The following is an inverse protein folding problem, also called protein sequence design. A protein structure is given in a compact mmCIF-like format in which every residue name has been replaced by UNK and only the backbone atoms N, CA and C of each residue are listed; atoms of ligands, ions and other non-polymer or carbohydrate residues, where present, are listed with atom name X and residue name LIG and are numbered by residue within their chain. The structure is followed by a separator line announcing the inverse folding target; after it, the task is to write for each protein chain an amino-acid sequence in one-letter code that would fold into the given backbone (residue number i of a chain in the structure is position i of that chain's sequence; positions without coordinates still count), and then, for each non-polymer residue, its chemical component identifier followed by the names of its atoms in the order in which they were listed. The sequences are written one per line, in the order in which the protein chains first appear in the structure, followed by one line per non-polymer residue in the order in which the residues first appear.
data_IF_494972920363
#
_entry.id   IF_494972920363
#
_cell.length_a   1.000
_cell.length_b   1.000
_cell.length_c   1.000
_cell.angle_alpha   90.00
_cell.angle_beta   90.00
_cell.angle_gamma   90.00
#
_symmetry.space_group_name_H-M   'P 1'
#
loop_
_entity.id
_entity.type
_entity.pdbx_description
1 polymer ?
#
# COMPACT_ATOMS: atom_id res chain seq x y z
N UNK A 1 -17.20 8.55 46.15
CA UNK A 1 -18.62 7.19 45.65
C UNK A 1 -18.26 7.64 44.42
N UNK A 2 -17.46 6.93 43.44
CA UNK A 2 -17.37 6.59 42.19
C UNK A 2 -18.64 6.26 41.49
N UNK A 3 -19.83 7.24 40.66
CA UNK A 3 -20.31 6.89 40.07
C UNK A 3 -20.13 6.93 38.81
N UNK A 4 -20.38 5.26 38.05
CA UNK A 4 -19.90 4.51 36.97
C UNK A 4 -20.54 5.33 35.18
N UNK A 5 -19.82 6.25 35.34
CA UNK A 5 -20.07 6.45 33.54
C UNK A 5 -19.68 5.67 32.88
N UNK A 6 -19.50 4.39 32.91
CA UNK A 6 -19.20 3.13 31.79
C UNK A 6 -20.61 2.82 31.15
N UNK A 7 -21.98 3.31 31.47
CA UNK A 7 -23.11 3.01 30.88
C UNK A 7 -23.77 3.72 30.09
N UNK A 8 -22.69 5.04 30.22
CA UNK A 8 -23.75 6.20 28.60
C UNK A 8 -22.63 6.04 27.47
N UNK A 9 -22.02 4.90 27.28
CA UNK A 9 -20.94 4.91 25.91
C UNK A 9 -21.46 3.97 25.44
N UNK A 10 -22.01 2.95 25.64
CA UNK A 10 -22.88 1.91 25.18
C UNK A 10 -24.34 2.27 24.16
N UNK A 11 -24.36 3.10 24.30
CA UNK A 11 -26.08 3.55 23.31
C UNK A 11 -25.39 4.60 22.04
N UNK A 12 -24.07 4.74 21.66
CA UNK A 12 -23.69 5.49 20.03
C UNK A 12 -23.41 4.49 19.27
N UNK A 13 -23.58 3.07 19.58
CA UNK A 13 -23.23 1.98 18.50
C UNK A 13 -24.04 0.88 17.95
N UNK A 14 -25.07 1.83 17.10
CA UNK A 14 -26.27 0.64 16.60
C UNK A 14 -26.59 1.17 14.99
N UNK A 15 -25.67 1.82 14.08
CA UNK A 15 -25.82 2.13 12.30
C UNK A 15 -25.08 1.76 11.71
N UNK A 16 -25.52 1.22 10.91
CA UNK A 16 -24.84 0.15 10.22
C UNK A 16 -24.45 0.84 8.83
N UNK A 17 -23.15 1.03 8.50
CA UNK A 17 -22.51 1.66 7.16
C UNK A 17 -22.82 1.43 5.98
N UNK A 18 -23.96 2.27 5.06
CA UNK A 18 -24.64 2.38 4.08
C UNK A 18 -23.83 2.05 2.90
N UNK A 19 -23.22 1.18 2.17
CA UNK A 19 -22.81 0.54 0.73
C UNK A 19 -23.86 1.25 -0.45
N UNK A 20 -22.97 1.89 -0.89
CA UNK A 20 -22.97 3.08 -2.14
C UNK A 20 -21.85 2.26 -3.26
N UNK A 21 -22.76 1.48 -4.65
CA UNK A 21 -22.11 1.22 -5.66
C UNK A 21 -21.40 2.41 -6.35
N UNK A 22 -20.48 2.43 -6.88
CA UNK A 22 -20.02 4.08 -7.51
C UNK A 22 -20.47 4.11 -8.78
N UNK A 23 -21.01 2.76 -9.66
CA UNK A 23 -21.97 2.69 -10.73
C UNK A 23 -23.17 2.93 -10.88
N UNK A 24 -24.12 3.14 -9.35
CA UNK A 24 -25.72 3.41 -9.26
C UNK A 24 -25.30 5.00 -8.81
N UNK A 25 -24.04 6.32 -9.05
CA UNK A 25 -23.85 7.24 -8.90
C UNK A 25 -24.77 7.85 -10.16
N UNK A 26 -25.08 8.86 -10.28
CA UNK A 26 -25.43 9.34 -11.13
C UNK A 26 -24.46 10.11 -12.56
N UNK A 27 -24.37 9.72 -13.80
CA UNK A 27 -23.21 10.06 -14.38
C UNK A 27 -22.57 11.62 -14.32
N UNK A 28 -21.44 11.98 -13.95
CA UNK A 28 -20.44 13.22 -13.74
C UNK A 28 -21.45 14.34 -15.05
N UNK A 29 -21.23 15.13 -14.22
CA UNK A 29 -22.45 16.34 -15.18
C UNK A 29 -21.58 17.03 -15.10
N UNK A 30 -20.91 17.45 -16.72
CA UNK A 30 -20.74 19.16 -17.23
C UNK A 30 -21.44 20.05 -16.96
N UNK A 31 -20.86 21.25 -15.90
CA UNK A 31 -21.08 22.23 -15.52
C UNK A 31 -20.40 23.69 -16.31
N UNK A 32 -21.13 24.05 -17.16
CA UNK A 32 -20.60 25.31 -18.02
C UNK A 32 -20.22 26.88 -16.89
N UNK A 33 -19.45 26.88 -16.13
CA UNK A 33 -19.56 28.02 -15.58
C UNK A 33 -18.43 29.60 -16.57
N UNK A 34 -18.66 30.37 -16.56
CA UNK A 34 -18.84 31.77 -17.08
C UNK A 34 -17.99 32.88 -16.29
N UNK A 35 -16.68 32.96 -16.56
CA UNK A 35 -15.78 33.84 -15.44
C UNK A 35 -15.34 34.80 -16.71
N UNK A 36 -14.63 36.13 -16.53
CA UNK A 36 -14.00 37.13 -17.27
C UNK A 36 -12.76 36.66 -17.04
N UNK A 37 -12.25 37.04 -18.39
CA UNK A 37 -10.35 36.50 -18.05
C UNK A 37 -9.75 38.01 -17.41
N UNK A 38 -8.61 37.97 -17.58
CA UNK A 38 -7.83 39.24 -16.97
C UNK A 38 -7.83 40.40 -17.87
N UNK A 39 -7.93 40.74 -19.44
CA UNK A 39 -8.44 41.16 -19.99
C UNK A 39 -9.93 41.95 -20.20
N UNK A 40 -10.91 41.15 -19.47
CA UNK A 40 -12.20 41.65 -19.50
C UNK A 40 -13.38 40.42 -20.14
N UNK A 41 -12.79 39.20 -21.06
CA UNK A 41 -13.66 38.93 -22.27
C UNK A 41 -13.99 37.62 -21.46
N UNK A 42 -15.51 37.49 -21.91
CA UNK A 42 -16.24 35.92 -21.12
C UNK A 42 -15.68 35.06 -21.26
N UNK A 43 -15.39 33.88 -21.00
CA UNK A 43 -14.89 33.20 -21.59
C UNK A 43 -15.75 31.83 -20.58
N UNK A 44 -16.24 31.09 -21.28
CA UNK A 44 -16.66 29.41 -20.43
C UNK A 44 -15.97 28.52 -20.82
N UNK A 45 -15.36 28.03 -19.43
CA UNK A 45 -15.45 26.79 -18.82
C UNK A 45 -16.17 25.73 -18.46
N UNK A 46 -16.38 24.63 -19.26
CA UNK A 46 -16.92 23.21 -19.12
C UNK A 46 -15.93 22.23 -17.84
N UNK A 47 -16.42 22.52 -17.05
CA UNK A 47 -15.65 21.58 -16.02
C UNK A 47 -16.69 20.38 -15.84
N UNK A 48 -15.70 19.16 -15.97
CA UNK A 48 -16.71 17.69 -15.30
C UNK A 48 -16.72 17.30 -14.02
N UNK A 49 -18.08 17.86 -13.12
CA UNK A 49 -18.01 17.15 -11.59
C UNK A 49 -17.81 16.42 -11.46
N UNK A 50 -17.23 15.85 -10.73
CA UNK A 50 -16.61 14.23 -10.41
C UNK A 50 -18.14 13.54 -9.96
N UNK A 51 -18.61 12.45 -10.21
CA UNK A 51 -19.70 11.73 -9.39
C UNK A 51 -19.96 11.66 -8.17
N UNK A 52 -19.15 11.23 -7.38
CA UNK A 52 -19.02 10.99 -5.99
C UNK A 52 -19.27 12.47 -5.16
N UNK A 53 -18.34 13.79 -6.12
CA UNK A 53 -18.91 14.47 -5.38
C UNK A 53 -20.01 15.26 -5.63
N UNK A 54 -20.65 15.33 -6.46
CA UNK A 54 -21.79 16.12 -6.85
C UNK A 54 -23.35 15.09 -6.26
N UNK A 55 -22.95 13.53 -6.09
CA UNK A 55 -23.81 12.82 -4.79
C UNK A 55 -23.72 13.52 -3.39
N UNK A 56 -22.12 13.68 -2.92
CA UNK A 56 -22.13 13.97 -1.86
C UNK A 56 -22.43 15.29 -1.42
N UNK A 57 -22.64 16.21 -2.53
CA UNK A 57 -23.19 17.51 -2.23
C UNK A 57 -24.49 17.50 -2.06
N UNK A 58 -25.22 16.50 -2.46
CA UNK A 58 -26.59 16.28 -1.97
C UNK A 58 -26.94 15.80 -0.50
N UNK A 59 -25.90 15.08 -0.31
CA UNK A 59 -26.38 14.29 1.12
C UNK A 59 -26.07 15.68 2.24
N UNK A 60 -26.47 15.00 3.67
CA UNK A 60 -26.76 15.71 4.43
C UNK A 60 -24.95 15.43 5.40
N UNK A 61 -24.64 16.36 5.87
CA UNK A 61 -22.89 15.94 6.81
C UNK A 61 -23.32 15.12 7.35
N UNK A 62 -24.29 14.23 8.21
CA UNK A 62 -24.44 13.23 9.00
C UNK A 62 -24.80 12.23 7.83
N UNK A 63 -24.95 11.79 6.71
CA UNK A 63 -25.40 10.81 6.13
C UNK A 63 -23.65 10.71 5.36
N UNK A 64 -23.14 11.70 5.30
CA UNK A 64 -21.21 11.40 4.57
C UNK A 64 -20.72 11.31 5.32
N UNK A 65 -20.75 10.57 6.62
CA UNK A 65 -19.94 10.16 7.52
C UNK A 65 -20.16 8.39 7.06
N UNK A 66 -21.78 8.19 6.86
CA UNK A 66 -21.65 6.97 6.88
C UNK A 66 -21.76 6.01 5.44
N UNK A 67 -21.48 7.26 4.46
CA UNK A 67 -21.26 6.23 2.85
C UNK A 67 -19.98 5.25 3.32
N UNK A 68 -19.72 4.43 2.40
CA UNK A 68 -19.00 3.28 2.13
C UNK A 68 -19.15 3.48 0.49
N UNK A 69 -18.30 3.83 -0.20
CA UNK A 69 -18.45 3.93 -1.63
C UNK A 69 -17.64 2.30 -2.40
N UNK A 70 -18.24 1.26 -2.75
CA UNK A 70 -17.89 -0.45 -3.67
C UNK A 70 -17.73 0.33 -4.86
N UNK A 71 -16.95 -0.66 -5.41
CA UNK A 71 -16.77 -0.64 -7.13
C UNK A 71 -17.50 -1.75 -7.37
N UNK A 72 -18.20 -2.00 -8.46
CA UNK A 72 -18.57 -3.10 -8.83
C UNK A 72 -17.43 -4.45 -9.58
N UNK A 73 -17.67 -5.18 -9.27
CA UNK A 73 -16.41 -6.94 -9.60
C UNK A 73 -16.14 -6.73 -10.84
N UNK A 74 -17.13 -5.68 -11.76
CA UNK A 74 -16.66 -6.15 -12.70
C UNK A 74 -15.40 -5.51 -13.00
N UNK A 75 -15.65 -4.14 -12.50
CA UNK A 75 -14.64 -2.65 -13.22
C UNK A 75 -13.64 -3.24 -11.89
N UNK A 76 -13.48 -3.94 -10.85
CA UNK A 76 -11.96 -4.86 -10.11
C UNK A 76 -11.51 -5.48 -11.20
N UNK A 77 -12.22 -6.08 -12.06
CA UNK A 77 -11.56 -6.77 -13.21
C UNK A 77 -10.93 -6.03 -14.40
N UNK A 78 -11.31 -4.69 -14.19
CA UNK A 78 -10.67 -3.53 -15.09
C UNK A 78 -9.69 -2.88 -14.38
N UNK A 79 -9.82 -2.68 -13.19
CA UNK A 79 -8.63 -2.43 -12.33
C UNK A 79 -7.93 -3.65 -11.74
N UNK A 80 -7.71 -4.85 -12.31
CA UNK A 80 -6.72 -5.83 -12.13
C UNK A 80 -5.41 -5.52 -12.84
N UNK A 81 -5.11 -4.47 -13.75
CA UNK A 81 -3.99 -3.84 -14.46
C UNK A 81 -3.78 -2.71 -13.61
N UNK A 82 -4.45 -2.22 -12.58
CA UNK A 82 -3.71 -1.08 -11.46
C UNK A 82 -3.98 -2.30 -9.85
N UNK A 83 -4.04 -3.44 -9.86
CA UNK A 83 -3.70 -4.48 -8.55
C UNK A 83 -2.15 -5.39 -8.58
N UNK A 84 -1.79 -4.79 -9.65
CA UNK A 84 -0.54 -5.89 -9.46
C UNK A 84 0.10 -5.70 -8.48
N UNK A 85 0.71 -6.77 -7.87
CA UNK A 85 1.60 -6.98 -7.04
C UNK A 85 2.81 -5.74 -7.48
N UNK A 86 3.57 -4.86 -6.20
CA UNK A 86 4.23 -3.97 -6.81
C UNK A 86 5.70 -4.44 -6.48
N UNK A 87 6.71 -3.93 -7.09
CA UNK A 87 8.03 -3.99 -6.36
C UNK A 87 8.77 -2.48 -6.73
N UNK A 88 9.99 -2.91 -5.70
CA UNK A 88 10.97 -1.56 -5.60
C UNK A 88 12.44 -2.08 -6.05
N UNK A 89 13.47 -1.45 -6.80
CA UNK A 89 14.74 -2.14 -6.86
C UNK A 89 15.13 -2.05 -5.60
N UNK A 90 16.21 -3.29 -5.02
CA UNK A 90 17.10 -2.49 -4.07
C UNK A 90 18.22 -3.43 -4.48
N UNK A 91 19.87 -2.52 -4.15
CA UNK A 91 20.73 -2.42 -4.00
C UNK A 91 21.31 -3.58 -2.85
N UNK A 92 21.37 -5.19 -2.94
CA UNK A 92 21.29 -5.60 -1.65
C UNK A 92 23.21 -6.03 -1.55
N UNK A 93 23.56 -6.07 -0.09
CA UNK A 93 24.83 -6.82 0.25
C UNK A 93 25.94 -5.86 -0.77
N UNK A 94 25.26 -4.85 -1.68
CA UNK A 94 26.29 -3.99 -2.33
C UNK A 94 26.82 -4.69 -3.40
N UNK A 95 26.05 -5.35 -3.54
CA UNK A 95 26.59 -6.84 -4.86
C UNK A 95 25.53 -6.83 -5.96
N UNK A 96 24.37 -6.89 -5.72
CA UNK A 96 23.59 -7.34 -6.48
C UNK A 96 22.32 -6.47 -6.78
N UNK A 97 21.71 -5.90 -7.57
CA UNK A 97 20.08 -4.97 -7.70
C UNK A 97 19.26 -6.23 -7.80
N UNK A 98 17.80 -6.52 -6.88
CA UNK A 98 17.02 -7.34 -7.00
C UNK A 98 15.83 -6.48 -7.17
N UNK A 99 14.44 -7.25 -7.69
CA UNK A 99 13.20 -6.11 -7.40
C UNK A 99 12.33 -7.48 -5.95
N UNK A 100 12.12 -6.29 -5.67
CA UNK A 100 11.77 -6.25 -3.71
C UNK A 100 9.99 -6.22 -3.81
N UNK A 101 9.55 -7.29 -3.92
CA UNK A 101 7.91 -7.15 -3.61
C UNK A 101 7.64 -6.84 -2.48
N UNK A 102 6.93 -5.52 -2.37
CA UNK A 102 6.06 -5.02 -0.92
C UNK A 102 4.73 -6.18 -0.60
N UNK A 103 4.96 -6.09 0.47
CA UNK A 103 3.85 -7.37 0.83
C UNK A 103 3.61 -6.81 2.22
N UNK A 104 2.64 -5.41 2.45
CA UNK A 104 2.52 -5.21 4.10
C UNK A 104 1.76 -6.70 5.09
N UNK A 105 0.93 -7.33 3.96
CA UNK A 105 0.21 -8.53 4.51
C UNK A 105 1.11 -10.03 5.17
N UNK A 106 2.55 -9.79 4.42
CA UNK A 106 3.34 -11.04 5.35
C UNK A 106 4.07 -9.64 6.13
N UNK A 107 4.10 -10.97 7.43
CA UNK A 107 4.90 -10.93 8.84
C UNK A 107 6.60 -11.26 8.41
N UNK A 108 7.12 -11.37 7.96
CA UNK A 108 8.67 -11.60 7.35
C UNK A 108 9.28 -10.95 5.87
N UNK A 109 10.39 -10.58 5.85
CA UNK A 109 11.14 -10.32 4.90
C UNK A 109 11.61 -11.65 5.04
N UNK A 110 11.62 -11.55 3.32
CA UNK A 110 11.99 -13.18 2.57
C UNK A 110 12.87 -13.45 1.21
N UNK A 111 13.37 -13.93 0.56
CA UNK A 111 14.30 -14.26 -0.44
C UNK A 111 14.73 -15.44 -0.71
N UNK A 112 14.69 -15.56 -2.02
CA UNK A 112 14.42 -16.56 -2.80
C UNK A 112 16.10 -17.24 -2.20
N UNK A 113 16.21 -18.45 -2.31
CA UNK A 113 17.45 -19.43 -2.20
C UNK A 113 18.51 -18.96 -2.97
N UNK A 114 17.84 -18.67 -4.71
CA UNK A 114 18.95 -18.36 -6.12
C UNK A 114 19.18 -16.91 -5.48
N UNK A 115 18.36 -16.25 -5.36
CA UNK A 115 18.60 -14.54 -5.34
C UNK A 115 19.58 -14.13 -3.99
N UNK A 116 19.60 -15.12 -2.52
CA UNK A 116 20.45 -14.95 -1.69
C UNK A 116 21.64 -15.41 -2.15
N UNK A 117 21.77 -16.14 -3.18
CA UNK A 117 23.28 -17.03 -3.65
C UNK A 117 23.46 -16.07 -4.75
N UNK A 118 23.24 -15.33 -5.51
CA UNK A 118 23.48 -14.21 -6.67
C UNK A 118 24.01 -12.96 -5.38
N UNK A 119 23.39 -12.74 -4.62
CA UNK A 119 23.58 -11.74 -3.59
C UNK A 119 24.79 -11.97 -2.76
N UNK A 120 25.20 -13.00 -2.37
CA UNK A 120 26.67 -13.62 -1.82
C UNK A 120 26.03 -13.51 -0.47
N UNK A 121 24.86 -13.86 -0.05
CA UNK A 121 24.08 -13.47 1.37
C UNK A 121 24.78 -15.35 2.07
N UNK A 122 25.03 -14.68 2.73
CA UNK A 122 25.02 -16.19 4.08
C UNK A 122 23.97 -16.35 5.18
N UNK A 123 22.94 -17.56 5.49
CA UNK A 123 22.24 -17.59 6.37
C UNK A 123 22.51 -18.55 7.30
N UNK A 124 22.37 -18.50 8.38
CA UNK A 124 22.55 -19.27 9.69
C UNK A 124 20.77 -20.29 9.30
N UNK A 125 21.61 -21.84 9.09
CA UNK A 125 20.81 -22.99 9.23
C UNK A 125 20.40 -23.56 10.11
N UNK A 126 20.06 -22.80 11.08
CA UNK A 126 20.11 -23.46 12.82
C UNK A 126 18.36 -22.94 13.01
N UNK A 127 18.41 -21.58 12.42
CA UNK A 127 17.14 -20.60 12.28
C UNK A 127 16.22 -20.38 11.13
N UNK A 128 15.71 -21.65 11.57
CA UNK A 128 14.47 -21.73 10.77
C UNK A 128 13.05 -21.07 11.25
N UNK A 129 12.13 -21.45 10.55
CA UNK A 129 10.83 -20.96 11.05
C UNK A 129 10.00 -21.83 10.04
N UNK A 130 8.81 -22.45 10.48
CA UNK A 130 7.51 -22.70 9.58
C UNK A 130 6.39 -21.14 8.92
N UNK A 131 6.66 -21.39 7.27
CA UNK A 131 5.78 -20.31 6.69
C UNK A 131 4.56 -20.77 6.48
N UNK A 132 3.34 -20.75 6.86
CA UNK A 132 2.30 -21.16 6.22
C UNK A 132 1.51 -20.39 5.27
N UNK A 133 2.00 -20.35 3.93
CA UNK A 133 1.50 -19.65 2.56
C UNK A 133 -0.49 -19.83 2.64
N UNK A 134 -0.40 -19.02 1.85
CA UNK A 134 -2.12 -18.11 1.71
C UNK A 134 -2.84 -20.07 1.68
N UNK A 135 -2.45 -21.13 1.03
CA UNK A 135 -2.95 -22.03 0.36
C UNK A 135 -3.14 -23.29 1.50
N UNK A 136 -2.09 -22.85 2.48
CA UNK A 136 -2.23 -23.71 4.12
C UNK A 136 -1.15 -24.75 4.06
N UNK A 137 -0.31 -24.73 2.75
CA UNK A 137 0.93 -25.60 2.81
C UNK A 137 1.77 -24.74 3.85
N UNK A 138 2.82 -25.67 4.79
CA UNK A 138 3.52 -25.02 5.45
C UNK A 138 5.02 -25.81 5.42
N UNK A 139 5.62 -24.37 4.56
CA UNK A 139 6.94 -24.64 4.28
C UNK A 139 8.28 -24.19 5.46
N UNK A 140 9.32 -24.85 5.13
CA UNK A 140 10.20 -24.42 6.62
C UNK A 140 11.40 -23.75 5.65
N UNK A 141 11.58 -22.57 6.14
CA UNK A 141 12.82 -22.10 5.40
C UNK A 141 13.67 -22.59 5.42
N UNK A 142 14.97 -21.95 4.78
CA UNK A 142 16.53 -22.48 4.74
C UNK A 142 17.28 -22.09 5.76
N UNK A 143 17.06 -20.74 6.17
CA UNK A 143 17.71 -20.19 7.54
C UNK A 143 17.18 -18.59 7.30
N UNK A 144 18.27 -18.02 8.52
CA UNK A 144 18.20 -16.53 8.51
C UNK A 144 19.28 -16.07 8.56
N UNK A 145 19.16 -14.93 7.33
CA UNK A 145 20.71 -14.42 7.00
C UNK A 145 20.05 -12.69 8.28
N UNK A 146 21.10 -12.52 8.84
CA UNK A 146 21.20 -11.72 9.89
C UNK A 146 21.81 -9.86 9.20
N UNK A 147 21.02 -8.94 9.39
CA UNK A 147 21.50 -7.24 9.47
C UNK A 147 21.92 -7.93 7.89
N UNK A 148 21.28 -7.91 6.89
CA UNK A 148 21.73 -7.74 5.50
C UNK A 148 21.22 -6.62 4.84
N UNK A 149 22.32 -5.61 4.41
CA UNK A 149 21.99 -4.58 4.36
C UNK A 149 21.07 -3.91 2.84
N UNK A 150 20.47 -3.64 2.56
CA UNK A 150 19.77 -3.07 1.58
C UNK A 150 19.23 -2.24 1.08
N UNK A 151 19.92 -1.50 0.22
CA UNK A 151 20.28 0.19 -0.42
C UNK A 151 18.57 0.66 -0.91
N UNK A 152 18.14 1.62 -0.71
CA UNK A 152 16.73 1.64 -1.38
C UNK A 152 17.34 3.42 -2.01
N UNK A 153 17.43 3.74 -2.83
CA UNK A 153 18.07 4.84 -3.66
C UNK A 153 19.16 4.83 -2.15
N UNK A 154 19.43 6.18 -1.69
CA UNK A 154 20.00 6.70 -0.60
C UNK A 154 19.49 6.08 0.48
N UNK A 155 18.65 5.44 0.89
CA UNK A 155 18.20 5.04 2.28
C UNK A 155 18.85 3.73 2.46
N UNK A 156 19.77 3.45 3.46
CA UNK A 156 20.15 2.21 3.95
C UNK A 156 19.91 1.28 5.03
N UNK A 157 19.12 0.30 4.92
CA UNK A 157 18.44 -0.20 6.10
C UNK A 157 18.58 -1.87 6.45
N UNK A 158 18.78 -2.02 7.41
CA UNK A 158 19.15 -3.70 7.55
C UNK A 158 18.60 -4.71 8.39
N UNK A 159 18.02 -5.59 7.62
CA UNK A 159 17.32 -6.35 7.42
C UNK A 159 17.51 -7.74 7.59
N UNK A 160 16.46 -8.60 8.55
CA UNK A 160 16.70 -9.90 9.15
C UNK A 160 15.51 -10.58 7.87
N UNK A 161 16.35 -11.51 7.17
CA UNK A 161 16.09 -11.81 5.99
C UNK A 161 15.52 -13.25 6.14
N UNK A 162 14.36 -14.15 5.56
CA UNK A 162 14.35 -15.50 5.72
C UNK A 162 14.96 -15.94 4.42
N UNK A 163 15.60 -16.85 4.31
CA UNK A 163 15.84 -17.86 2.79
C UNK A 163 15.11 -18.88 2.43
N UNK A 164 14.31 -18.77 1.75
CA UNK A 164 13.41 -19.81 1.35
C UNK A 164 13.97 -20.29 0.21
N UNK A 165 13.67 -21.96 0.23
CA UNK A 165 14.07 -23.07 -1.19
C UNK A 165 13.30 -22.65 -2.23
N UNK A 166 12.03 -22.50 -2.79
CA UNK A 166 11.59 -22.65 -3.80
C UNK A 166 10.50 -21.03 -3.76
N UNK A 167 10.89 -20.26 -3.30
CA UNK A 167 10.23 -18.78 -3.37
C UNK A 167 9.98 -18.73 -5.09
N UNK A 168 8.18 -18.05 -5.62
CA UNK A 168 8.30 -17.45 -6.72
C UNK A 168 8.67 -16.08 -7.25
N UNK A 169 8.95 -15.54 -6.25
CA UNK A 169 9.20 -14.19 -5.99
C UNK A 169 10.94 -14.07 -5.81
N UNK A 170 11.98 -13.18 -5.65
CA UNK A 170 13.49 -12.51 -5.53
C UNK A 170 13.61 -12.54 -4.37
N UNK A 171 12.62 -11.41 -3.54
CA UNK A 171 12.30 -10.94 -2.11
C UNK A 171 10.92 -10.49 -2.20
N UNK A 172 10.96 -10.31 -0.97
CA UNK A 172 9.81 -10.46 -0.48
C UNK A 172 9.73 -9.08 0.90
N UNK A 173 9.40 -7.98 0.97
CA UNK A 173 9.29 -6.92 1.58
C UNK A 173 7.94 -7.15 2.67
N UNK A 174 7.94 -7.57 3.83
CA UNK A 174 6.71 -7.49 4.51
C UNK A 174 6.68 -6.68 5.87
N UNK A 175 5.71 -6.39 6.58
CA UNK A 175 5.33 -5.80 7.82
C UNK A 175 6.95 -5.34 8.48
N UNK A 176 7.75 -6.00 8.80
CA UNK A 176 8.86 -5.50 9.78
C UNK A 176 9.43 -4.67 8.62
N UNK A 177 9.70 -4.48 7.64
CA UNK A 177 10.08 -3.48 6.20
C UNK A 177 9.22 -2.29 6.68
N UNK A 178 8.13 -2.41 6.51
CA UNK A 178 6.51 -1.32 6.79
C UNK A 178 7.45 -0.65 8.16
N UNK A 179 6.95 -1.38 9.22
CA UNK A 179 7.52 -0.56 11.01
C UNK A 179 8.94 -0.43 10.84
N UNK A 180 9.87 -0.31 10.65
CA UNK A 180 11.24 -0.18 10.07
C UNK A 180 11.41 0.78 10.10
N UNK A 181 11.07 1.24 8.52
CA UNK A 181 11.09 2.62 7.70
C UNK A 181 10.03 3.39 8.24
N UNK A 182 8.84 3.53 8.89
CA UNK A 182 7.68 4.00 8.51
C UNK A 182 6.70 4.57 7.30
N UNK A 183 7.17 3.54 6.67
CA UNK A 183 6.97 3.53 5.13
C UNK A 183 5.68 4.07 5.25
N UNK A 184 5.31 4.64 3.60
CA UNK A 184 4.01 5.13 3.54
C UNK A 184 3.95 4.89 1.89
N UNK A 185 2.73 4.36 1.50
CA UNK A 185 2.42 4.35 -0.05
C UNK A 185 1.53 5.21 -0.46
N UNK A 186 1.87 5.86 -1.19
CA UNK A 186 1.30 6.89 -2.11
C UNK A 186 0.70 6.66 -3.55
N UNK A 187 -0.82 6.47 -3.75
CA UNK A 187 -1.26 6.14 -5.16
C UNK A 187 -1.55 7.18 -5.50
N UNK A 188 -1.66 7.34 -7.24
CA UNK A 188 -2.22 8.17 -7.95
C UNK A 188 -3.48 8.30 -8.84
N UNK A 189 -4.46 8.94 -9.10
CA UNK A 189 -5.38 8.35 -10.03
C UNK A 189 -4.92 8.31 -11.16
N UNK A 190 -3.56 8.82 -11.57
CA UNK A 190 -3.14 8.53 -13.01
C UNK A 190 -2.35 6.98 -12.85
N UNK A 191 -2.49 5.86 -12.00
CA UNK A 191 -2.09 4.67 -11.81
C UNK A 191 -0.74 4.60 -11.46
N UNK A 192 -0.33 5.38 -11.10
CA UNK A 192 1.36 5.53 -9.98
C UNK A 192 1.54 5.67 -9.16
N UNK A 193 2.23 4.02 -8.08
CA UNK A 193 2.44 4.56 -6.75
C UNK A 193 3.82 4.67 -6.89
N UNK A 194 4.06 4.95 -5.53
CA UNK A 194 5.10 5.60 -4.60
C UNK A 194 5.02 4.98 -3.39
N UNK A 195 6.48 4.50 -3.24
CA UNK A 195 6.41 4.44 -1.83
C UNK A 195 7.46 5.47 -0.85
N UNK A 196 7.37 5.87 0.09
CA UNK A 196 8.62 7.30 0.86
C UNK A 196 8.65 5.76 2.39
N UNK A 197 10.02 5.93 1.90
CA UNK A 197 10.57 5.41 3.63
C UNK A 197 11.65 6.13 4.16
N UNK A 198 12.18 5.96 5.49
CA UNK A 198 12.90 6.51 6.21
C UNK A 198 13.71 5.73 6.64
N UNK A 199 15.02 5.99 7.01
CA UNK A 199 16.28 5.47 7.81
C UNK A 199 15.94 5.92 9.22
N UNK A 200 15.46 4.37 9.69
CA UNK A 200 15.60 4.75 11.74
C UNK A 200 16.78 5.82 12.54
N UNK A 201 17.78 5.50 11.36
CA UNK A 201 19.17 5.26 12.66
C UNK A 201 19.60 6.99 11.92
N UNK A 202 19.31 7.36 10.81
CA UNK A 202 19.99 8.73 10.47
C UNK A 202 18.54 9.80 10.15
N UNK A 203 17.41 9.35 9.95
CA UNK A 203 16.42 10.06 9.79
C UNK A 203 16.42 10.67 7.96
N UNK A 204 17.09 10.09 7.70
CA UNK A 204 17.33 10.29 5.56
C UNK A 204 16.06 9.66 5.09
N UNK A 205 15.46 10.46 4.08
CA UNK A 205 14.11 10.01 3.53
C UNK A 205 14.71 9.39 2.06
N UNK A 206 14.15 8.75 1.59
CA UNK A 206 13.56 8.26 0.11
C UNK A 206 12.52 8.60 -0.33
N UNK A 207 11.50 8.36 -1.77
CA UNK A 207 10.68 8.52 -1.98
C UNK A 207 10.80 7.46 -3.41
N UNK A 208 10.25 6.41 -3.78
CA UNK A 208 10.77 5.63 -4.66
C UNK A 208 9.48 5.25 -5.58
N UNK A 209 9.42 4.96 -6.83
CA UNK A 209 8.36 4.99 -7.81
C UNK A 209 8.44 3.43 -7.72
N UNK A 210 7.30 2.98 -7.52
CA UNK A 210 7.11 1.06 -7.27
C UNK A 210 6.69 0.90 -9.17
N UNK A 211 7.14 -0.58 -9.08
CA UNK A 211 6.54 -0.84 -10.87
C UNK A 211 5.62 -2.55 -10.42
N UNK A 212 4.90 -2.47 -11.70
CA UNK A 212 4.52 -3.68 -11.43
C UNK A 212 4.64 -5.06 -12.14
#
# INVERSE_FOLDING_TARGET
MLQDDSLELEEQLSEAPVYVVINSLEAPAKVCNEHLDPMGQYLQTWQVNDAVLQYLEKLSPAEHKRQVFTISSEEVNAARDMATLRVIPALINKVCEEEALLDSGSQIVSMSREAAGTCKITWDPELTINIQSANGQITKTCGLAKNVPFNFGNVAIHLQVHVIEQASYRVLLGRPFDVITESRIANSTEGHQFISITDPNTGEHASLSTYP
#
